data_IF_946585000946
#
_entry.id   IF_946585000946
#
_cell.length_a   1.000
_cell.length_b   1.000
_cell.length_c   1.000
_cell.angle_alpha   90.00
_cell.angle_beta   90.00
_cell.angle_gamma   90.00
#
_symmetry.space_group_name_H-M   'P 1'
#
loop_
_entity.id
_entity.type
_entity.pdbx_description
1 polymer ?
#
# COMPACT_ATOMS: atom_id res chain seq x y z
N UNK A 1 9.90 4.17 15.21
CA UNK A 1 10.04 5.23 13.96
C UNK A 1 9.92 4.32 12.60
N UNK A 2 10.07 3.59 12.33
CA UNK A 2 10.00 2.64 11.22
C UNK A 2 8.82 2.02 10.80
N UNK A 3 7.71 2.38 11.40
CA UNK A 3 6.15 1.42 10.90
C UNK A 3 5.68 1.95 9.54
N UNK A 4 6.34 3.22 8.89
CA UNK A 4 5.73 4.20 8.20
C UNK A 4 6.14 4.20 6.64
N UNK A 5 6.63 2.78 6.81
CA UNK A 5 7.76 2.75 5.49
C UNK A 5 6.94 2.52 4.14
N UNK A 6 6.01 1.99 3.94
CA UNK A 6 5.23 1.03 2.68
C UNK A 6 4.32 2.45 2.53
N UNK A 7 3.56 3.23 2.83
CA UNK A 7 2.10 3.77 2.62
C UNK A 7 3.05 5.37 2.71
N UNK A 8 3.87 5.86 3.67
CA UNK A 8 4.64 7.05 3.83
C UNK A 8 5.48 6.84 2.15
N UNK A 9 6.03 6.21 1.72
CA UNK A 9 6.84 6.02 0.19
C UNK A 9 5.77 5.41 -0.84
N UNK A 10 4.77 5.50 -0.86
CA UNK A 10 3.93 4.97 -1.84
C UNK A 10 3.74 6.06 -2.90
N UNK A 11 3.66 7.68 -2.67
CA UNK A 11 3.55 8.77 -3.73
C UNK A 11 5.13 8.77 -4.32
N UNK A 12 6.27 8.43 -3.95
CA UNK A 12 7.66 8.02 -4.07
C UNK A 12 7.58 7.23 -5.63
N UNK A 13 6.85 6.14 -5.26
CA UNK A 13 6.73 5.36 -6.33
C UNK A 13 5.89 5.67 -7.40
N UNK A 14 4.98 5.72 -7.35
CA UNK A 14 4.03 6.44 -7.89
C UNK A 14 4.56 7.58 -9.02
N UNK A 15 5.02 9.09 -8.28
CA UNK A 15 6.00 10.04 -8.87
C UNK A 15 6.88 9.27 -9.85
N UNK A 16 7.52 8.04 -9.63
CA UNK A 16 8.85 8.06 -10.50
C UNK A 16 8.05 6.63 -11.54
N UNK A 17 6.94 5.96 -11.20
CA UNK A 17 6.47 5.46 -12.24
C UNK A 17 5.90 6.07 -13.18
N UNK A 18 5.29 7.72 -13.13
CA UNK A 18 4.54 8.10 -13.95
C UNK A 18 5.63 8.90 -14.54
N UNK A 19 6.75 9.14 -14.25
CA UNK A 19 7.90 9.33 -15.44
C UNK A 19 8.18 9.15 -16.19
N UNK A 20 8.08 7.54 -15.92
CA UNK A 20 8.43 6.36 -16.85
C UNK A 20 7.43 5.88 -17.96
N UNK A 21 6.32 6.07 -17.87
CA UNK A 21 5.14 5.50 -18.71
C UNK A 21 5.40 5.81 -20.20
N UNK A 22 4.96 5.52 -21.13
CA UNK A 22 5.28 6.65 -22.66
C UNK A 22 4.06 7.20 -22.97
N UNK A 23 2.95 6.36 -22.57
CA UNK A 23 1.50 6.82 -22.79
C UNK A 23 0.80 8.41 -21.80
N UNK A 24 0.62 9.54 -22.50
CA UNK A 24 0.30 9.95 -21.65
C UNK A 24 -0.93 9.87 -21.22
N UNK A 25 -1.68 8.64 -21.34
CA UNK A 25 -3.62 8.62 -20.86
C UNK A 25 -2.41 7.36 -19.62
N UNK A 26 -1.70 6.58 -19.84
CA UNK A 26 -1.48 6.09 -18.55
C UNK A 26 -0.89 7.22 -17.49
N UNK A 27 0.44 7.64 -18.04
CA UNK A 27 0.94 8.93 -16.78
C UNK A 27 -0.14 9.37 -16.19
N UNK A 28 -0.86 9.80 -16.54
CA UNK A 28 -2.52 11.11 -16.32
C UNK A 28 -2.97 9.77 -15.28
N UNK A 29 -3.52 8.25 -15.55
CA UNK A 29 -3.92 7.60 -14.74
C UNK A 29 -3.50 7.44 -13.24
N UNK A 30 -2.01 7.03 -13.73
CA UNK A 30 -0.87 6.91 -12.68
C UNK A 30 -0.62 8.61 -11.62
N UNK A 31 -0.77 9.50 -12.26
CA UNK A 31 -0.89 10.73 -11.67
C UNK A 31 -2.35 11.13 -10.94
N UNK A 32 -3.19 10.88 -11.52
CA UNK A 32 -4.21 10.61 -10.85
C UNK A 32 -4.87 10.22 -8.98
N UNK A 33 -3.85 8.64 -9.49
CA UNK A 33 -3.95 8.13 -8.35
C UNK A 33 -2.87 8.91 -7.07
N UNK A 34 -1.70 9.13 -7.80
CA UNK A 34 -0.38 9.97 -7.02
C UNK A 34 -1.60 11.15 -6.15
N UNK A 35 -2.29 12.17 -7.12
CA UNK A 35 -3.00 13.19 -6.39
C UNK A 35 -3.95 13.20 -5.40
N UNK A 36 -4.34 11.91 -5.22
CA UNK A 36 -5.47 11.60 -4.23
C UNK A 36 -4.67 10.70 -3.10
N UNK A 37 -3.86 10.03 -3.54
CA UNK A 37 -2.43 9.91 -2.14
C UNK A 37 -1.83 10.83 -1.29
N UNK A 38 -1.59 12.16 -2.48
CA UNK A 38 -1.14 13.60 -1.91
C UNK A 38 -2.57 14.29 -1.21
N UNK A 39 -3.51 13.99 -0.98
CA UNK A 39 -4.68 14.82 -1.00
C UNK A 39 -4.94 15.80 -1.53
N UNK A 40 -4.71 15.51 -2.37
CA UNK A 40 -4.78 16.63 -3.65
C UNK A 40 -3.77 18.27 -3.15
N UNK A 41 -3.03 17.85 -2.43
CA UNK A 41 -2.08 18.82 -2.09
C UNK A 41 -2.62 19.53 -1.01
N UNK A 42 -3.28 18.85 -0.56
CA UNK A 42 -3.67 18.96 1.16
C UNK A 42 -3.34 18.08 2.04
N UNK A 43 -2.53 18.15 2.70
CA UNK A 43 -1.47 17.19 4.08
C UNK A 43 -2.75 16.71 4.84
N UNK A 44 -3.93 17.29 5.19
CA UNK A 44 -4.94 17.19 6.17
C UNK A 44 -6.01 16.07 5.00
N UNK A 45 -5.63 15.94 4.04
CA UNK A 45 -6.71 14.96 3.17
C UNK A 45 -5.99 13.89 2.63
N UNK A 46 -4.75 13.89 2.77
CA UNK A 46 -3.31 12.55 2.52
C UNK A 46 -4.35 11.20 3.30
N UNK A 47 -4.29 10.16 2.62
CA UNK A 47 -4.55 8.68 3.56
C UNK A 47 -3.40 8.63 4.38
N UNK A 48 -2.39 8.92 4.80
CA UNK A 48 -1.20 8.97 5.50
C UNK A 48 -1.33 9.51 6.83
N UNK A 49 -2.33 10.70 6.23
CA UNK A 49 -2.41 10.91 8.02
C UNK A 49 -3.31 10.43 8.83
N UNK A 50 -4.57 9.85 8.54
CA UNK A 50 -5.40 8.89 8.91
C UNK A 50 -5.05 7.56 9.35
N UNK A 51 -3.37 7.19 8.29
CA UNK A 51 -3.06 5.80 8.94
C UNK A 51 -1.85 6.32 10.21
N UNK A 52 -1.51 7.62 10.22
CA UNK A 52 -0.97 8.12 11.42
C UNK A 52 -1.21 8.01 12.45
N UNK A 53 -2.62 8.82 12.77
CA UNK A 53 -3.79 8.74 13.67
C UNK A 53 -4.28 7.52 14.11
N UNK A 54 -4.34 6.44 13.17
CA UNK A 54 -4.71 5.23 13.79
C UNK A 54 -3.22 4.72 14.31
N UNK A 55 -2.67 4.76 13.69
CA UNK A 55 -1.06 4.20 14.74
C UNK A 55 -1.06 4.74 15.78
N UNK A 56 -1.02 5.94 16.18
CA UNK A 56 -1.47 6.85 17.53
C UNK A 56 -2.39 6.28 18.49
N UNK A 57 -3.43 5.86 18.10
CA UNK A 57 -4.32 5.05 18.95
C UNK A 57 -3.95 3.69 19.30
N UNK A 58 -3.29 2.86 17.99
CA UNK A 58 -2.51 2.15 18.74
C UNK A 58 -0.90 2.02 19.60
N UNK A 59 -0.56 3.02 19.73
CA UNK A 59 0.77 3.31 20.43
C UNK A 59 0.52 2.40 21.80
N UNK A 60 -0.68 2.74 22.34
CA UNK A 60 -0.81 1.96 23.95
C UNK A 60 -0.88 0.42 24.03
N UNK A 61 -1.02 -0.29 22.33
CA UNK A 61 -1.15 -1.74 22.52
C UNK A 61 0.48 -2.09 22.12
N UNK A 62 1.61 -1.30 22.11
CA UNK A 62 2.82 -1.28 21.80
C UNK A 62 3.33 -2.06 22.72
N UNK A 63 4.14 -3.48 22.66
CA UNK A 63 5.53 -3.78 23.83
C UNK A 63 5.83 -2.99 24.86
N UNK A 64 5.86 -2.94 25.76
CA UNK A 64 6.50 -1.39 27.10
C UNK A 64 7.89 -1.92 27.04
N UNK A 65 8.31 -3.21 26.40
CA UNK A 65 9.79 -3.75 27.05
C UNK A 65 10.23 -4.85 25.70
N UNK A 66 10.52 -4.22 24.22
CA UNK A 66 11.17 -4.45 23.51
C UNK A 66 12.59 -4.68 23.52
N UNK A 67 13.65 -5.41 23.43
CA UNK A 67 14.86 -4.84 22.88
C UNK A 67 15.20 -4.67 21.62
N UNK A 68 16.01 -3.81 21.34
CA UNK A 68 16.34 -3.25 19.88
C UNK A 68 16.25 -4.37 18.56
N UNK A 69 16.59 -5.54 19.22
CA UNK A 69 16.70 -6.80 18.07
C UNK A 69 15.08 -7.34 17.94
N UNK A 70 14.74 -7.45 19.30
CA UNK A 70 13.17 -8.04 18.98
C UNK A 70 12.26 -7.08 18.29
N UNK A 71 12.40 -5.53 18.24
CA UNK A 71 11.54 -4.88 17.70
C UNK A 71 11.69 -4.72 16.16
N UNK A 72 13.24 -4.70 15.79
CA UNK A 72 13.97 -5.47 14.57
C UNK A 72 13.24 -6.48 13.86
N UNK A 73 13.06 -7.47 14.63
CA UNK A 73 12.33 -8.71 14.20
C UNK A 73 11.54 -8.94 13.67
N UNK A 74 10.71 -8.23 15.01
CA UNK A 74 8.94 -7.92 14.60
C UNK A 74 8.54 -6.57 13.39
N UNK A 75 9.41 -6.14 13.02
CA UNK A 75 9.42 -5.16 12.23
C UNK A 75 9.75 -5.73 10.97
N UNK A 76 10.58 -6.69 10.67
CA UNK A 76 11.14 -7.16 9.33
C UNK A 76 10.43 -7.72 8.24
N UNK A 77 9.37 -8.46 8.32
CA UNK A 77 8.65 -8.49 7.77
C UNK A 77 8.27 -7.28 6.57
N UNK A 78 7.68 -5.88 7.14
CA UNK A 78 7.27 -4.57 6.87
C UNK A 78 7.75 -3.95 5.90
N UNK A 79 9.57 -4.49 6.71
CA UNK A 79 10.70 -3.83 5.89
C UNK A 79 11.07 -4.45 4.39
N UNK A 80 10.72 -5.82 4.57
CA UNK A 80 10.76 -6.97 3.79
C UNK A 80 10.03 -6.50 2.38
N UNK A 81 8.98 -6.22 2.80
CA UNK A 81 7.44 -5.88 2.06
C UNK A 81 8.31 -4.88 1.07
N UNK A 82 8.32 -3.82 1.85
CA UNK A 82 8.45 -2.43 1.48
C UNK A 82 10.01 -2.82 0.60
N UNK A 83 10.92 -2.96 0.26
CA UNK A 83 11.74 -3.30 -0.56
C UNK A 83 11.22 -4.04 -1.79
N UNK A 84 10.46 -4.91 -1.45
CA UNK A 84 9.95 -5.59 -2.56
C UNK A 84 8.90 -4.49 -3.90
N UNK A 85 8.55 -3.78 -2.71
CA UNK A 85 7.30 -2.62 -3.76
C UNK A 85 8.37 -1.41 -3.73
N UNK A 86 9.48 -1.23 -3.76
CA UNK A 86 10.22 -0.46 -4.05
C UNK A 86 11.22 -0.94 -5.57
N UNK A 87 11.62 -2.26 -5.48
CA UNK A 87 11.99 -2.73 -6.41
C UNK A 87 10.95 -3.07 -8.07
N UNK A 88 9.65 -3.33 -7.28
CA UNK A 88 8.65 -3.31 -8.42
C UNK A 88 8.30 -2.04 -8.97
N UNK A 89 8.68 -0.73 -7.68
CA UNK A 89 8.13 0.33 -8.72
C UNK A 89 9.49 1.04 -9.41
N UNK A 90 10.57 0.54 -9.33
CA UNK A 90 11.71 0.59 -10.18
C UNK A 90 12.20 -0.12 -11.34
N UNK A 91 11.19 -1.51 -11.34
CA UNK A 91 11.38 -2.12 -12.55
C UNK A 91 11.77 -1.76 -13.60
N UNK A 92 12.71 -2.29 -14.69
CA UNK A 92 13.32 -1.98 -15.78
C UNK A 92 12.39 -1.32 -16.40
N UNK A 93 11.34 -2.05 -16.99
CA UNK A 93 10.24 -2.07 -17.40
C UNK A 93 9.00 -1.56 -17.02
N UNK A 94 8.09 -0.17 -17.13
CA UNK A 94 7.51 0.57 -16.38
C UNK A 94 5.83 -0.36 -16.06
N UNK A 95 5.88 -0.99 -17.51
CA UNK A 95 4.80 -2.16 -17.20
C UNK A 95 4.39 -3.08 -16.02
N UNK A 96 5.41 -3.25 -15.55
CA UNK A 96 5.96 -4.48 -14.42
C UNK A 96 5.32 -3.23 -13.27
N UNK A 97 5.78 -2.60 -13.29
CA UNK A 97 5.33 -1.03 -11.90
C UNK A 97 3.70 -0.80 -12.35
N UNK A 98 3.01 -1.15 -13.23
CA UNK A 98 2.14 -0.96 -13.59
C UNK A 98 1.09 -1.47 -13.51
N UNK A 99 1.48 -3.17 -13.40
CA UNK A 99 1.19 -4.33 -12.94
C UNK A 99 1.15 -4.85 -11.49
N UNK A 100 1.78 -4.23 -10.60
CA UNK A 100 2.25 -4.14 -9.45
C UNK A 100 1.14 -3.09 -8.69
N UNK A 101 1.41 -2.06 -9.32
CA UNK A 101 0.40 -0.79 -8.91
C UNK A 101 -1.39 -1.26 -8.97
N UNK A 102 -1.65 -2.02 -10.00
CA UNK A 102 -2.74 -2.81 -10.03
C UNK A 102 -3.67 -3.29 -9.21
N UNK A 103 -2.46 -4.24 -9.26
CA UNK A 103 -2.64 -5.65 -7.97
C UNK A 103 -2.38 -5.20 -6.83
N UNK A 104 -1.49 -4.39 -6.20
CA UNK A 104 -1.89 -3.73 -5.28
C UNK A 104 -3.14 -2.76 -4.91
N UNK A 105 -3.72 -2.16 -5.85
CA UNK A 105 -4.91 -1.61 -5.48
C UNK A 105 -6.38 -2.38 -4.94
N UNK A 106 -6.12 -3.43 -5.57
CA UNK A 106 -7.21 -4.56 -5.36
C UNK A 106 -6.99 -4.92 -4.05
N UNK A 107 -5.77 -5.48 -3.78
CA UNK A 107 -5.23 -6.10 -2.54
C UNK A 107 -5.39 -4.87 -1.21
N UNK A 108 -4.92 -3.72 -1.45
CA UNK A 108 -5.59 -2.40 -0.21
C UNK A 108 -6.73 -2.34 -0.17
N UNK A 109 -7.56 -2.55 -1.17
CA UNK A 109 -9.17 -2.79 -1.19
C UNK A 109 -9.46 -3.54 0.17
N UNK A 110 -9.21 -4.86 -0.71
CA UNK A 110 -9.15 -6.20 0.31
C UNK A 110 -9.21 -6.25 1.59
N UNK A 111 -7.78 -5.89 2.12
CA UNK A 111 -7.02 -5.84 3.02
C UNK A 111 -8.33 -4.79 4.24
N UNK A 112 -8.34 -3.31 3.53
CA UNK A 112 -9.53 -2.34 3.94
C UNK A 112 -10.95 -2.60 4.87
N UNK A 113 -11.36 -3.42 3.90
CA UNK A 113 -12.48 -3.99 3.95
C UNK A 113 -12.50 -5.19 5.80
N UNK A 114 -11.25 -6.30 5.16
CA UNK A 114 -11.06 -7.26 6.20
C UNK A 114 -10.80 -6.44 7.40
N UNK A 115 -10.27 -5.41 7.39
CA UNK A 115 -9.66 -5.08 8.70
C UNK A 115 -10.46 -3.81 9.26
N UNK A 116 -11.31 -3.22 8.44
CA UNK A 116 -12.86 -2.48 8.60
C UNK A 116 -14.06 -3.71 9.44
N UNK A 117 -13.92 -4.81 8.84
CA UNK A 117 -14.81 -5.98 9.75
C UNK A 117 -14.22 -6.19 11.16
N UNK A 118 -12.60 -6.76 11.20
CA UNK A 118 -12.46 -7.09 12.00
C UNK A 118 -12.84 -6.36 12.96
N UNK A 119 -12.36 -4.85 13.03
CA UNK A 119 -12.49 -3.48 14.16
C UNK A 119 -13.95 -3.09 14.47
N UNK A 120 -14.49 -3.59 13.30
CA UNK A 120 -16.20 -3.61 13.81
C UNK A 120 -17.04 -4.73 14.66
N UNK A 121 -15.73 -6.08 14.60
CA UNK A 121 -16.44 -7.00 15.94
C UNK A 121 -15.90 -6.71 16.90
N UNK A 122 -15.16 -6.25 17.46
CA UNK A 122 -14.36 -5.23 18.66
C UNK A 122 -15.39 -4.13 19.42
N UNK A 123 -15.94 -4.54 20.36
CA UNK A 123 -16.64 -3.04 20.82
C UNK A 123 -15.73 -2.03 21.96
N UNK A 124 -14.20 -2.00 21.29
CA UNK A 124 -13.21 -1.09 21.92
C UNK A 124 -12.11 -0.95 20.69
N UNK A 125 -11.11 -0.22 20.62
CA UNK A 125 -11.36 1.16 21.19
C UNK A 125 -12.56 2.00 20.15
N UNK A 126 -12.90 2.95 20.65
CA UNK A 126 -13.79 4.46 19.84
C UNK A 126 -13.19 4.37 18.28
N UNK A 127 -14.14 4.15 17.38
CA UNK A 127 -14.02 4.34 16.09
C UNK A 127 -13.87 5.44 15.76
N UNK A 128 -12.68 5.98 16.00
CA UNK A 128 -12.22 7.29 14.98
C UNK A 128 -12.39 6.89 13.50
N UNK A 129 -12.80 7.35 12.99
CA UNK A 129 -12.95 7.67 11.37
C UNK A 129 -11.65 6.56 10.63
N UNK A 130 -11.44 5.09 10.94
CA UNK A 130 -10.73 4.66 10.37
C UNK A 130 -10.00 5.48 8.94
N UNK A 131 -8.70 5.83 8.40
CA UNK A 131 -8.16 6.34 7.24
C UNK A 131 -9.08 5.91 5.95
N UNK A 132 -9.34 4.54 5.54
CA UNK A 132 -10.07 4.41 4.54
C UNK A 132 -11.81 4.07 5.07
N UNK A 133 -12.40 4.60 6.00
CA UNK A 133 -13.71 5.00 6.12
C UNK A 133 -14.46 6.67 5.32
N UNK A 134 -13.38 7.15 5.10
CA UNK A 134 -13.53 8.84 5.02
C UNK A 134 -13.86 8.62 3.04
N UNK A 135 -15.44 9.15 3.05
CA UNK A 135 -15.45 9.57 1.53
C UNK A 135 -15.58 8.45 0.50
N UNK A 136 -16.94 7.96 0.25
CA UNK A 136 -17.58 8.80 -1.45
C UNK A 136 -16.48 8.85 -2.44
N UNK A 137 -17.57 8.07 -3.60
CA UNK A 137 -16.45 7.68 -5.05
C UNK A 137 -15.30 7.92 -4.98
N UNK A 138 -14.47 6.76 -4.27
CA UNK A 138 -13.05 6.41 -4.56
C UNK A 138 -12.88 6.30 -6.12
N UNK A 139 -12.19 7.66 -6.40
CA UNK A 139 -11.58 7.37 -7.88
C UNK A 139 -11.16 5.22 -7.94
N UNK A 140 -11.57 4.60 -9.57
CA UNK A 140 -11.47 3.40 -9.44
C UNK A 140 -10.20 3.36 -10.39
N UNK A 141 -8.60 3.74 -9.67
CA UNK A 141 -7.55 3.73 -10.69
C UNK A 141 -7.76 2.03 -11.67
N UNK A 142 -8.25 1.37 -11.27
CA UNK A 142 -8.00 0.01 -11.90
C UNK A 142 -8.69 0.13 -13.07
N UNK A 143 -10.26 0.96 -13.05
CA UNK A 143 -10.72 1.02 -14.65
C UNK A 143 -9.91 1.97 -15.40
N UNK A 144 -9.12 3.07 -15.21
CA UNK A 144 -8.60 4.15 -15.81
C UNK A 144 -6.95 3.38 -16.59
N UNK A 145 -6.50 2.80 -15.57
CA UNK A 145 -5.06 1.98 -15.78
C UNK A 145 -5.10 1.00 -16.93
N UNK A 146 -6.63 -0.11 -16.46
CA UNK A 146 -6.22 -1.11 -17.29
C UNK A 146 -6.79 -0.34 -19.13
N UNK A 147 -7.73 0.60 -19.06
CA UNK A 147 -7.98 1.34 -20.47
C UNK A 147 -6.62 1.58 -21.30
N UNK A 148 -5.95 1.50 -20.57
CA UNK A 148 -4.83 2.52 -21.12
C UNK A 148 -3.42 1.99 -21.00
N UNK A 149 -3.40 0.31 -20.93
CA UNK A 149 -2.48 -0.25 -21.28
C UNK A 149 -2.24 -0.85 -22.58
N UNK A 150 -0.81 -0.57 -23.45
CA UNK A 150 -1.36 -1.52 -24.86
C UNK A 150 -1.11 -2.79 -24.46
N UNK A 151 -1.70 -3.91 -25.36
CA UNK A 151 -1.78 -5.51 -25.33
C UNK A 151 -0.09 -5.71 -25.32
N UNK A 152 0.61 -5.42 -26.38
CA UNK A 152 2.22 -6.08 -26.11
C UNK A 152 2.60 -5.51 -24.86
N UNK A 153 1.93 -4.51 -23.88
CA UNK A 153 2.77 -4.92 -22.23
C UNK A 153 1.75 -5.52 -21.08
N UNK A 154 0.82 -6.70 -22.32
CA UNK A 154 0.35 -7.43 -21.07
C UNK A 154 0.88 -8.48 -20.04
N UNK A 155 2.14 -9.01 -21.00
CA UNK A 155 2.80 -9.90 -20.34
C UNK A 155 3.27 -9.53 -19.12
N UNK A 156 4.15 -8.03 -19.40
CA UNK A 156 5.21 -7.53 -18.25
C UNK A 156 4.31 -6.69 -16.79
N UNK A 157 2.54 -6.35 -17.77
CA UNK A 157 1.93 -6.19 -16.29
C UNK A 157 1.72 -7.51 -15.75
N UNK A 158 1.82 -8.77 -16.10
CA UNK A 158 1.21 -9.96 -15.63
C UNK A 158 1.84 -10.26 -14.25
N UNK A 159 3.01 -10.29 -14.89
CA UNK A 159 4.66 -10.71 -14.25
C UNK A 159 4.43 -9.45 -13.11
N UNK A 160 4.67 -7.98 -13.32
CA UNK A 160 4.60 -7.31 -11.97
C UNK A 160 3.18 -7.75 -11.12
N UNK A 161 2.21 -7.76 -11.51
CA UNK A 161 1.16 -8.34 -10.84
C UNK A 161 1.03 -9.52 -9.62
N UNK A 162 2.03 -10.57 -10.65
CA UNK A 162 2.15 -11.86 -9.84
C UNK A 162 3.01 -11.59 -8.67
N UNK A 163 4.06 -11.03 -9.29
CA UNK A 163 5.15 -10.43 -8.16
C UNK A 163 4.77 -9.62 -6.98
N UNK A 164 3.92 -8.73 -7.18
CA UNK A 164 3.51 -7.81 -6.09
C UNK A 164 1.84 -8.69 -5.36
N UNK A 165 1.58 -9.23 -5.58
CA UNK A 165 1.18 -10.72 -5.25
C UNK A 165 1.61 -11.36 -4.21
N UNK A 166 2.79 -12.29 -4.60
CA UNK A 166 4.11 -13.20 -3.99
C UNK A 166 4.54 -12.29 -2.57
N UNK A 167 5.31 -10.81 -3.08
CA UNK A 167 5.46 -10.13 -1.76
C UNK A 167 4.42 -10.02 -0.94
N UNK A 168 3.24 -9.61 -1.06
CA UNK A 168 2.10 -9.28 -0.09
C UNK A 168 2.03 -10.34 0.77
N UNK A 169 1.76 -11.82 -0.13
CA UNK A 169 1.39 -13.47 0.52
C UNK A 169 2.73 -13.46 1.40
N UNK A 170 3.81 -13.54 1.23
CA UNK A 170 5.30 -13.46 1.54
C UNK A 170 5.01 -12.61 3.06
N UNK A 171 4.97 -11.67 3.25
CA UNK A 171 4.40 -10.54 4.22
C UNK A 171 3.46 -11.04 4.93
N UNK A 172 1.73 -11.84 4.67
CA UNK A 172 1.06 -12.07 5.43
C UNK A 172 1.59 -13.64 6.34
N UNK A 173 2.36 -14.19 5.39
CA UNK A 173 3.05 -15.37 6.01
C UNK A 173 4.38 -15.33 7.48
N UNK A 174 4.88 -14.31 6.62
CA UNK A 174 5.39 -13.84 7.93
C UNK A 174 5.12 -13.35 9.27
N UNK A 175 4.17 -12.11 8.80
CA UNK A 175 3.28 -11.31 9.86
C UNK A 175 2.21 -13.13 10.81
N UNK A 176 1.99 -14.00 10.37
CA UNK A 176 1.55 -15.38 11.05
C UNK A 176 2.64 -15.75 12.02
N UNK A 177 3.77 -15.69 11.03
CA UNK A 177 5.03 -16.24 12.17
C UNK A 177 5.44 -15.18 13.32
N UNK A 178 4.96 -14.29 13.10
CA UNK A 178 5.42 -13.77 14.04
C UNK A 178 4.52 -13.11 15.02
N UNK A 179 3.34 -13.69 14.97
CA UNK A 179 2.16 -13.40 15.51
C UNK A 179 1.39 -14.75 16.47
N UNK A 180 1.92 -15.95 15.81
CA UNK A 180 1.51 -16.93 16.37
C UNK A 180 2.58 -18.22 16.27
N UNK A 181 3.67 -17.90 15.49
CA UNK A 181 4.49 -19.18 15.89
C UNK A 181 5.43 -18.91 17.25
N UNK A 182 5.26 -19.56 18.01
CA UNK A 182 6.44 -19.24 19.34
C UNK A 182 7.23 -20.21 19.11
#
# INVERSE_FOLDING_TARGET
ANLFTSEGNRPRRLAQLAARVETNALRSAIAAVLSEELGHGQFERAPLRGFCALMMELESWRPSLLSSSEEQALLAPGRQLEARLEELGAAADPHVGTGALLAGEVFRRQLADFLKLQVSRDESPRATELPWQSNTKRFDPTTALSSSVPEAAFEPLWLGAMERRRAEWAFLDALYGVCFRK
#
